data_IF_399346209526
#
_entry.id   IF_399346209526
#
_cell.length_a   1.000
_cell.length_b   1.000
_cell.length_c   1.000
_cell.angle_alpha   90.00
_cell.angle_beta   90.00
_cell.angle_gamma   90.00
#
_symmetry.space_group_name_H-M   'P 1'
#
loop_
_entity.id
_entity.type
_entity.pdbx_description
1 polymer ?
#
# COMPACT_ATOMS: atom_id res chain seq x y z
N UNK A 1 -15.45 -40.86 -87.47
CA UNK A 1 -17.30 -41.40 -87.12
C UNK A 1 -16.95 -40.90 -85.23
N UNK A 2 -17.12 -39.58 -85.19
CA UNK A 2 -18.39 -39.17 -85.42
C UNK A 2 -19.44 -39.21 -83.91
N UNK A 3 -19.10 -38.14 -83.46
CA UNK A 3 -20.36 -37.69 -82.44
C UNK A 3 -20.15 -37.99 -80.97
N UNK A 4 -20.97 -36.81 -80.20
CA UNK A 4 -20.96 -36.46 -78.73
C UNK A 4 -20.55 -35.14 -78.14
N UNK A 5 -20.90 -33.89 -78.10
CA UNK A 5 -21.66 -33.01 -78.22
C UNK A 5 -22.35 -33.21 -76.33
N UNK A 6 -21.46 -31.63 -75.65
CA UNK A 6 -22.44 -30.79 -75.13
C UNK A 6 -22.46 -31.19 -73.66
N UNK A 7 -22.45 -30.87 -72.96
CA UNK A 7 -23.27 -30.10 -71.36
C UNK A 7 -22.23 -28.59 -70.49
N UNK A 8 -22.77 -28.13 -70.77
CA UNK A 8 -22.12 -26.93 -69.52
C UNK A 8 -22.43 -27.02 -67.96
N UNK A 9 -21.91 -26.89 -66.76
CA UNK A 9 -21.99 -25.68 -65.83
C UNK A 9 -21.20 -25.33 -64.48
N UNK A 10 -20.81 -24.58 -64.26
CA UNK A 10 -20.82 -24.04 -63.06
C UNK A 10 -20.01 -24.83 -61.69
N UNK A 11 -18.78 -24.59 -61.28
CA UNK A 11 -19.12 -23.69 -60.24
C UNK A 11 -17.56 -22.94 -59.31
N UNK A 12 -17.01 -22.26 -60.04
CA UNK A 12 -16.20 -21.81 -59.12
C UNK A 12 -16.03 -21.25 -57.25
N UNK A 13 -15.13 -22.32 -56.66
CA UNK A 13 -14.99 -21.12 -55.41
C UNK A 13 -13.78 -21.74 -54.64
N UNK A 14 -12.67 -21.31 -54.10
CA UNK A 14 -12.16 -21.32 -52.95
C UNK A 14 -11.44 -22.20 -52.71
N UNK A 15 -9.91 -22.21 -53.36
CA UNK A 15 -8.75 -22.90 -52.55
C UNK A 15 -8.36 -21.43 -51.65
N UNK A 16 -8.29 -21.99 -50.33
CA UNK A 16 -7.97 -21.44 -48.95
C UNK A 16 -6.95 -21.92 -48.62
N UNK A 17 -5.83 -21.71 -48.40
CA UNK A 17 -4.65 -22.19 -48.18
C UNK A 17 -4.74 -21.55 -46.67
N UNK A 18 -4.61 -22.43 -45.71
CA UNK A 18 -4.56 -22.72 -44.36
C UNK A 18 -3.17 -22.30 -43.79
N UNK A 19 -2.72 -21.13 -44.16
CA UNK A 19 -1.35 -20.47 -43.95
C UNK A 19 -1.14 -20.18 -42.23
N UNK A 20 -1.05 -21.33 -41.92
CA UNK A 20 -0.26 -20.99 -40.16
C UNK A 20 -0.05 -19.84 -39.85
N UNK A 21 -0.87 -19.01 -39.21
CA UNK A 21 -0.02 -17.51 -38.49
C UNK A 21 0.67 -18.22 -37.75
N UNK A 22 2.11 -17.70 -38.31
CA UNK A 22 3.04 -17.89 -37.13
C UNK A 22 2.91 -17.22 -35.61
N UNK A 23 2.70 -17.40 -34.08
CA UNK A 23 2.76 -16.95 -33.15
C UNK A 23 3.96 -15.71 -33.11
N UNK A 24 2.94 -14.93 -33.40
CA UNK A 24 3.60 -13.63 -32.83
C UNK A 24 4.17 -13.58 -31.41
N UNK A 25 5.52 -13.51 -31.34
CA UNK A 25 6.13 -13.17 -30.10
C UNK A 25 5.09 -12.08 -29.49
N UNK A 26 4.77 -12.15 -28.16
CA UNK A 26 4.05 -11.47 -27.25
C UNK A 26 5.04 -10.64 -27.06
N UNK A 27 4.91 -8.86 -27.34
CA UNK A 27 5.82 -8.38 -26.61
C UNK A 27 5.72 -8.12 -24.85
N UNK A 28 7.07 -8.76 -24.52
CA UNK A 28 7.21 -8.61 -22.64
C UNK A 28 6.74 -7.63 -22.82
N UNK A 29 6.63 -6.72 -22.86
CA UNK A 29 6.18 -5.37 -21.89
C UNK A 29 6.73 -4.89 -21.44
N UNK A 30 7.93 -3.93 -20.87
CA UNK A 30 8.72 -3.50 -20.11
C UNK A 30 7.99 -3.01 -18.94
N UNK A 31 8.21 -4.05 -17.91
CA UNK A 31 7.64 -3.96 -16.70
C UNK A 31 7.35 -2.34 -16.56
N UNK A 32 6.51 -1.51 -16.32
CA UNK A 32 6.36 0.23 -16.06
C UNK A 32 6.96 0.02 -14.69
N UNK A 33 8.15 1.14 -14.33
CA UNK A 33 8.89 0.72 -13.35
C UNK A 33 7.62 1.01 -12.22
N UNK A 34 7.79 0.58 -11.30
CA UNK A 34 6.41 0.89 -10.47
C UNK A 34 6.90 2.04 -9.71
N UNK A 35 7.02 3.59 -10.11
CA UNK A 35 6.79 4.33 -9.63
C UNK A 35 5.96 4.80 -8.09
N UNK A 36 6.37 4.21 -6.89
CA UNK A 36 5.96 4.30 -5.39
C UNK A 36 5.55 6.15 -5.33
N UNK A 37 4.69 6.49 -5.87
CA UNK A 37 4.76 7.97 -5.44
C UNK A 37 4.78 7.55 -3.70
N UNK A 38 5.40 7.82 -3.18
CA UNK A 38 5.25 8.17 -1.33
C UNK A 38 4.76 9.26 -1.39
N UNK A 39 3.71 9.65 -1.28
CA UNK A 39 2.89 10.84 -0.53
C UNK A 39 2.97 11.11 0.62
N UNK A 40 4.23 11.28 0.87
CA UNK A 40 4.59 11.79 2.27
C UNK A 40 4.85 13.44 2.40
N UNK A 41 3.97 14.11 2.99
CA UNK A 41 4.71 15.63 3.17
C UNK A 41 5.98 15.62 3.37
N UNK A 42 6.68 15.04 3.96
CA UNK A 42 8.17 14.92 4.84
C UNK A 42 8.83 14.54 3.85
N UNK A 43 8.36 13.74 3.04
CA UNK A 43 9.74 13.19 2.06
C UNK A 43 9.74 14.34 0.61
N UNK A 44 8.94 15.10 0.33
CA UNK A 44 9.26 16.19 -0.30
C UNK A 44 10.65 16.69 -0.77
N UNK A 45 10.74 15.99 -1.80
CA UNK A 45 12.20 16.75 -2.47
C UNK A 45 13.39 15.87 -2.27
N UNK A 46 13.38 14.41 -1.25
CA UNK A 46 14.00 13.58 -1.30
C UNK A 46 14.19 12.53 -2.83
N UNK A 47 15.33 12.32 -3.27
CA UNK A 47 15.72 11.26 -4.31
C UNK A 47 14.80 10.03 -4.37
N UNK A 48 14.03 9.30 -4.82
CA UNK A 48 13.54 7.96 -4.91
C UNK A 48 14.75 6.81 -4.47
N UNK A 49 14.01 6.43 -3.10
CA UNK A 49 15.61 5.37 -3.13
C UNK A 49 15.48 4.10 -4.08
N UNK A 50 16.75 3.84 -4.07
CA UNK A 50 16.92 2.60 -5.08
C UNK A 50 16.01 2.01 -5.14
N UNK A 51 15.11 0.78 -5.90
CA UNK A 51 14.44 -0.31 -5.20
C UNK A 51 15.42 -1.63 -4.88
N UNK A 52 15.58 -1.44 -3.76
CA UNK A 52 16.28 -2.48 -3.01
C UNK A 52 15.31 -3.86 -2.62
N UNK A 53 15.77 -4.45 -3.00
CA UNK A 53 14.88 -6.03 -2.77
C UNK A 53 14.64 -6.21 -0.98
N UNK A 54 13.54 -6.47 -0.92
CA UNK A 54 12.64 -6.81 0.34
C UNK A 54 12.97 -7.54 0.87
N UNK A 55 13.99 -7.13 1.97
CA UNK A 55 14.78 -8.25 3.10
C UNK A 55 14.27 -7.55 4.38
N UNK A 56 13.88 -8.45 5.31
CA UNK A 56 13.92 -8.08 6.36
C UNK A 56 14.76 -7.18 7.22
N UNK A 57 16.34 -7.45 7.03
CA UNK A 57 16.80 -5.97 7.35
C UNK A 57 16.49 -4.44 6.77
N UNK A 58 15.49 -4.19 5.07
CA UNK A 58 15.28 -3.31 4.62
C UNK A 58 13.89 -2.80 4.78
N UNK A 59 13.08 -3.28 5.89
CA UNK A 59 11.74 -2.62 5.70
C UNK A 59 11.88 -1.67 7.03
N UNK A 60 10.93 -0.55 5.82
CA UNK A 60 10.61 0.61 7.12
C UNK A 60 9.93 0.83 7.05
N UNK A 61 9.04 1.27 8.43
CA UNK A 61 7.18 1.97 8.56
C UNK A 61 7.60 3.52 7.71
N UNK A 62 6.33 3.66 7.54
CA UNK A 62 6.23 5.22 6.50
C UNK A 62 6.31 5.92 7.65
N UNK A 63 7.09 7.04 7.25
CA UNK A 63 7.51 7.81 8.66
C UNK A 63 6.32 8.42 9.06
N UNK A 64 6.37 8.82 10.58
CA UNK A 64 5.67 9.65 10.98
C UNK A 64 4.00 8.33 11.64
N UNK A 65 4.09 7.13 10.76
CA UNK A 65 3.39 5.79 11.43
C UNK A 65 3.46 5.78 12.84
N UNK A 66 4.49 5.99 13.38
CA UNK A 66 5.04 5.80 15.11
C UNK A 66 5.63 6.57 15.73
N UNK A 67 5.06 6.89 16.60
CA UNK A 67 5.50 8.01 17.32
C UNK A 67 5.61 7.88 18.84
N UNK A 68 7.03 7.80 19.10
CA UNK A 68 7.81 7.42 20.44
C UNK A 68 6.60 8.50 21.41
N UNK A 69 5.92 7.31 22.59
CA UNK A 69 5.51 7.82 23.44
C UNK A 69 6.47 7.80 24.54
N UNK A 70 6.41 9.22 25.67
CA UNK A 70 6.52 9.68 26.40
C UNK A 70 6.88 9.21 27.79
N UNK A 71 7.99 8.48 28.15
CA UNK A 71 8.09 7.54 29.47
C UNK A 71 7.83 8.41 31.03
N UNK A 72 6.85 8.50 31.00
CA UNK A 72 6.76 9.11 32.58
C UNK A 72 7.71 8.42 33.95
N UNK A 73 8.16 9.66 34.31
CA UNK A 73 9.02 9.06 35.92
C UNK A 73 9.96 9.21 35.66
N UNK A 74 11.04 9.33 34.77
CA UNK A 74 12.22 9.91 33.91
C UNK A 74 13.09 11.17 33.99
N UNK A 75 12.98 11.37 35.16
CA UNK A 75 14.06 12.79 35.49
C UNK A 75 12.89 13.85 35.02
N UNK A 76 13.63 15.06 35.15
CA UNK A 76 12.46 16.38 34.60
C UNK A 76 12.97 16.63 33.77
N UNK A 77 14.02 16.94 33.11
CA UNK A 77 14.41 17.17 31.45
C UNK A 77 13.59 16.24 30.22
N UNK A 78 12.96 15.30 30.66
CA UNK A 78 11.90 14.07 30.12
C UNK A 78 10.60 14.73 30.01
N UNK A 79 10.45 15.66 30.83
CA UNK A 79 9.20 16.85 31.14
C UNK A 79 8.04 15.69 32.03
N UNK A 80 8.18 15.34 32.33
CA UNK A 80 7.38 14.50 33.20
C UNK A 80 7.83 13.67 34.44
N UNK A 81 8.88 14.09 34.85
CA UNK A 81 9.52 13.44 35.92
C UNK A 81 9.31 13.98 37.76
N UNK A 82 9.15 14.70 38.09
CA UNK A 82 8.55 15.07 39.04
C UNK A 82 7.11 14.52 39.37
N UNK A 83 6.25 15.01 38.83
CA UNK A 83 4.58 14.58 39.03
C UNK A 83 3.94 13.86 38.31
N UNK A 84 5.00 13.12 37.16
CA UNK A 84 4.31 13.06 35.78
C UNK A 84 3.19 13.03 35.30
N UNK A 85 2.78 14.35 35.51
CA UNK A 85 1.75 15.04 35.29
C UNK A 85 0.93 15.07 35.79
N UNK A 86 0.68 14.36 37.06
CA UNK A 86 -0.34 14.29 38.00
C UNK A 86 -0.67 15.22 38.76
N UNK A 87 -0.02 16.41 39.51
CA UNK A 87 0.49 17.33 40.15
C UNK A 87 0.52 17.32 41.65
N UNK A 88 0.22 17.68 42.33
CA UNK A 88 0.23 17.48 44.10
C UNK A 88 -0.59 16.51 44.47
N UNK A 89 -0.73 16.72 45.80
CA UNK A 89 -1.82 15.65 46.28
C UNK A 89 -2.95 16.01 46.18
N UNK A 90 -4.13 14.41 45.40
CA UNK A 90 -5.12 14.73 45.81
C UNK A 90 -5.40 13.49 45.13
N UNK A 91 -6.97 13.33 45.10
CA UNK A 91 -7.62 12.42 45.18
C UNK A 91 -7.34 11.01 43.70
N UNK A 92 -7.38 12.42 42.43
CA UNK A 92 -6.44 11.58 41.16
C UNK A 92 -5.22 11.12 41.17
N UNK A 93 -4.43 12.24 41.89
CA UNK A 93 -2.85 11.27 42.06
C UNK A 93 -2.54 10.00 42.40
N UNK A 94 -3.71 9.50 43.59
CA UNK A 94 -3.19 8.03 43.87
C UNK A 94 -3.74 7.14 42.67
N UNK A 95 -3.12 5.70 43.86
CA UNK A 95 -2.88 4.78 42.75
C UNK A 95 -4.78 4.39 42.88
N UNK A 96 -5.34 3.95 42.10
CA UNK A 96 -6.68 3.16 41.95
C UNK A 96 -7.68 3.41 40.95
N UNK A 97 -8.50 3.03 41.04
CA UNK A 97 -10.24 3.78 40.33
C UNK A 97 -10.09 4.86 40.65
N UNK A 98 -10.33 5.93 39.44
CA UNK A 98 -10.78 7.39 39.81
C UNK A 98 -11.93 7.12 40.63
N UNK A 99 -12.43 8.75 40.37
CA UNK A 99 -13.57 9.16 40.29
C UNK A 99 -15.13 8.91 39.20
N UNK A 100 -16.19 8.16 38.83
CA UNK A 100 -16.99 7.86 38.17
C UNK A 100 -17.46 8.76 36.99
N UNK A 101 -17.16 8.77 35.87
CA UNK A 101 -17.48 9.63 34.87
C UNK A 101 -18.76 9.97 35.16
N UNK A 102 -19.18 11.43 34.96
CA UNK A 102 -20.64 11.89 34.78
C UNK A 102 -20.70 11.88 36.79
N UNK A 103 -19.81 11.60 37.89
CA UNK A 103 -20.57 12.43 39.35
C UNK A 103 -19.63 13.55 39.38
N UNK A 104 -20.49 14.65 40.29
CA UNK A 104 -20.76 15.82 40.03
C UNK A 104 -20.40 16.15 41.88
N UNK A 105 -19.79 15.21 42.44
CA UNK A 105 -19.25 15.60 44.02
C UNK A 105 -20.45 15.40 45.02
N UNK A 106 -21.33 14.60 44.77
CA UNK A 106 -22.82 14.61 45.82
C UNK A 106 -23.61 15.51 44.87
N UNK A 107 -23.33 16.37 43.84
CA UNK A 107 -24.48 17.96 43.45
C UNK A 107 -25.62 16.28 43.01
N UNK A 108 -27.01 16.86 43.31
CA UNK A 108 -28.10 16.49 42.77
C UNK A 108 -28.71 17.94 42.12
#
# INVERSE_FOLDING_TARGET
MGRGLLLLISLARVASAFVGSSAAAVPTGSRAAVSMKVYDWKTRGSPTPVLEELNLSNLKVSPGSHKAKTRKGRGISAGQGATCGFGTRGQNTRKGPGIRPGFEGGQM
#
